data_IF_555898744609
#
_entry.id   IF_555898744609
#
_cell.length_a   1.000
_cell.length_b   1.000
_cell.length_c   1.000
_cell.angle_alpha   90.00
_cell.angle_beta   90.00
_cell.angle_gamma   90.00
#
_symmetry.space_group_name_H-M   'P 1'
#
loop_
_entity.id
_entity.type
_entity.pdbx_description
1 polymer ?
#
# COMPACT_ATOMS: atom_id res chain seq x y z
N UNK A 1 -32.27 3.81 -60.10
CA UNK A 1 -30.97 4.26 -61.31
C UNK A 1 -29.59 3.86 -60.52
N UNK A 2 -29.02 3.33 -61.21
CA UNK A 2 -27.59 2.44 -61.64
C UNK A 2 -26.85 2.21 -59.85
N UNK A 3 -27.18 1.12 -59.94
CA UNK A 3 -26.21 0.10 -59.46
C UNK A 3 -25.10 -0.30 -60.19
N UNK A 4 -23.91 -0.49 -59.59
CA UNK A 4 -22.53 -0.65 -59.46
C UNK A 4 -21.87 -1.45 -58.94
N UNK A 5 -21.86 -2.64 -59.13
CA UNK A 5 -21.39 -3.77 -58.30
C UNK A 5 -19.96 -4.15 -59.46
N UNK A 6 -18.65 -4.01 -58.22
CA UNK A 6 -17.69 -3.97 -58.91
C UNK A 6 -17.25 -5.32 -58.17
N UNK A 7 -16.80 -6.38 -59.19
CA UNK A 7 -16.31 -7.56 -58.54
C UNK A 7 -15.26 -8.02 -58.55
N UNK A 8 -14.75 -8.50 -57.33
CA UNK A 8 -12.95 -8.61 -56.72
C UNK A 8 -12.59 -9.74 -57.35
N UNK A 9 -11.70 -9.92 -58.21
CA UNK A 9 -10.99 -10.96 -58.65
C UNK A 9 -10.27 -11.62 -57.50
N UNK A 10 -10.24 -13.31 -57.89
CA UNK A 10 -8.90 -14.21 -56.89
C UNK A 10 -7.76 -13.73 -57.10
N UNK A 11 -7.10 -12.93 -55.80
CA UNK A 11 -5.79 -13.57 -55.89
C UNK A 11 -5.03 -14.69 -55.01
N UNK A 12 -4.68 -15.63 -55.75
CA UNK A 12 -4.21 -16.49 -55.52
C UNK A 12 -3.11 -16.73 -54.04
N UNK A 13 -3.31 -17.86 -53.38
CA UNK A 13 -2.55 -18.11 -52.50
C UNK A 13 -1.13 -18.70 -52.84
N UNK A 14 -0.60 -17.94 -51.83
CA UNK A 14 1.23 -17.96 -52.62
C UNK A 14 1.89 -18.80 -51.55
N UNK A 15 1.49 -19.66 -50.65
CA UNK A 15 2.00 -20.37 -49.34
C UNK A 15 3.39 -20.30 -49.60
N UNK A 16 4.24 -19.26 -48.74
CA UNK A 16 6.13 -19.47 -49.00
C UNK A 16 6.05 -20.22 -47.70
N UNK A 17 6.65 -21.81 -47.52
CA UNK A 17 6.89 -21.91 -46.62
C UNK A 17 8.39 -21.87 -46.52
N UNK A 18 8.41 -20.95 -45.46
CA UNK A 18 10.15 -20.74 -45.32
C UNK A 18 9.86 -21.92 -43.70
N UNK A 19 10.96 -22.33 -44.43
CA UNK A 19 11.87 -24.04 -43.32
C UNK A 19 12.76 -22.95 -42.62
N UNK A 20 11.75 -22.63 -41.09
CA UNK A 20 12.76 -22.70 -39.76
C UNK A 20 13.72 -23.25 -39.48
N UNK A 21 15.08 -22.15 -39.80
CA UNK A 21 16.60 -22.81 -39.28
C UNK A 21 16.24 -23.35 -38.14
N UNK A 22 17.16 -24.52 -37.74
CA UNK A 22 17.18 -24.92 -36.41
C UNK A 22 17.52 -24.03 -35.20
N UNK A 23 16.65 -23.32 -34.46
CA UNK A 23 17.49 -22.47 -33.26
C UNK A 23 18.55 -23.15 -32.35
N UNK A 24 19.63 -22.43 -32.58
CA UNK A 24 20.69 -23.33 -32.05
C UNK A 24 20.59 -23.50 -30.66
N UNK A 25 20.82 -24.52 -30.03
CA UNK A 25 20.92 -24.93 -28.66
C UNK A 25 21.71 -23.78 -27.93
N UNK A 26 20.43 -23.01 -26.84
CA UNK A 26 20.85 -22.19 -26.24
C UNK A 26 21.99 -23.01 -25.50
N UNK A 27 23.28 -22.28 -25.61
CA UNK A 27 24.61 -22.98 -24.38
C UNK A 27 23.15 -22.32 -23.08
N UNK A 28 23.40 -23.39 -22.22
CA UNK A 28 23.13 -23.17 -21.12
C UNK A 28 24.21 -22.23 -20.26
N UNK A 29 24.30 -21.01 -19.73
CA UNK A 29 25.33 -20.18 -19.37
C UNK A 29 25.39 -20.79 -18.10
N UNK A 30 26.64 -21.86 -18.13
CA UNK A 30 27.43 -22.67 -16.50
C UNK A 30 27.26 -21.27 -15.55
N UNK A 31 26.37 -21.08 -14.86
CA UNK A 31 26.12 -20.38 -13.61
C UNK A 31 27.16 -20.17 -13.02
N UNK A 32 28.09 -20.97 -12.56
CA UNK A 32 29.61 -21.04 -11.93
C UNK A 32 30.81 -19.90 -12.30
N UNK A 33 30.14 -19.51 -13.47
CA UNK A 33 31.28 -18.26 -13.60
C UNK A 33 30.99 -16.72 -14.05
N UNK A 34 29.85 -16.75 -13.56
CA UNK A 34 28.87 -15.23 -13.38
C UNK A 34 29.63 -14.29 -12.29
N UNK A 35 30.43 -13.47 -12.09
CA UNK A 35 30.49 -12.82 -10.84
C UNK A 35 29.77 -12.42 -10.13
N UNK A 36 28.24 -11.98 -10.53
CA UNK A 36 27.11 -11.59 -9.73
C UNK A 36 26.90 -12.76 -9.59
N UNK A 37 27.21 -13.85 -9.47
CA UNK A 37 26.39 -15.45 -8.94
C UNK A 37 26.96 -15.45 -7.57
N UNK A 38 26.10 -15.61 -6.73
CA UNK A 38 26.65 -15.39 -5.13
C UNK A 38 26.09 -17.22 -4.87
N UNK A 39 26.99 -17.56 -4.63
CA UNK A 39 26.55 -19.41 -4.16
C UNK A 39 25.65 -19.05 -2.46
N UNK A 40 24.00 -19.15 -2.60
CA UNK A 40 23.32 -18.72 -1.61
C UNK A 40 23.13 -19.83 -1.20
N UNK A 41 23.20 -20.12 0.19
CA UNK A 41 23.18 -21.12 1.03
C UNK A 41 21.24 -21.62 1.06
N UNK A 42 20.80 -22.78 1.64
CA UNK A 42 19.33 -22.74 1.50
C UNK A 42 19.12 -21.88 2.99
N UNK A 43 19.92 -21.43 3.98
CA UNK A 43 19.43 -20.89 4.95
C UNK A 43 19.31 -19.36 4.66
N UNK A 44 20.50 -18.87 3.85
CA UNK A 44 20.04 -17.94 2.98
C UNK A 44 19.14 -17.41 2.32
N UNK A 45 19.02 -18.55 1.63
CA UNK A 45 17.69 -18.85 0.41
C UNK A 45 15.76 -18.24 1.41
N UNK A 46 16.62 -19.05 2.43
CA UNK A 46 14.80 -19.19 3.15
C UNK A 46 14.81 -17.57 3.66
N UNK A 47 16.03 -16.85 4.07
CA UNK A 47 15.60 -15.56 5.11
C UNK A 47 16.02 -14.61 3.67
N UNK A 48 16.08 -14.74 2.90
CA UNK A 48 15.86 -13.92 1.66
C UNK A 48 14.12 -14.04 1.32
N UNK A 49 13.53 -15.02 1.07
CA UNK A 49 12.15 -15.46 0.63
C UNK A 49 11.31 -15.01 1.73
N UNK A 50 11.67 -14.66 3.47
CA UNK A 50 11.13 -14.25 4.41
C UNK A 50 11.12 -12.61 3.96
N UNK A 51 12.53 -12.24 3.97
CA UNK A 51 12.30 -10.85 3.86
C UNK A 51 11.75 -10.20 2.73
N UNK A 52 11.55 -10.93 0.92
CA UNK A 52 10.68 -10.74 0.13
C UNK A 52 8.92 -10.49 0.28
N UNK A 53 8.61 -11.53 1.67
CA UNK A 53 7.26 -11.75 1.44
C UNK A 53 7.11 -10.42 2.92
N UNK A 54 7.70 -9.97 3.34
CA UNK A 54 7.57 -9.14 4.53
C UNK A 54 7.33 -7.28 3.50
N UNK A 55 9.03 -6.83 2.70
CA UNK A 55 8.75 -6.48 1.84
C UNK A 55 7.63 -5.88 0.76
N UNK A 56 6.93 -7.12 0.48
CA UNK A 56 5.93 -7.16 -0.31
C UNK A 56 4.52 -6.90 0.24
N UNK A 57 4.38 -7.15 1.77
CA UNK A 57 3.65 -6.85 2.88
C UNK A 57 3.73 -5.31 2.82
N UNK A 58 4.75 -4.95 3.14
CA UNK A 58 5.06 -3.37 3.46
C UNK A 58 4.46 -2.70 2.01
N UNK A 59 4.59 -3.18 0.91
CA UNK A 59 4.34 -1.98 -0.69
C UNK A 59 2.62 -2.41 -0.51
N UNK A 60 2.01 -3.77 -0.29
CA UNK A 60 0.65 -3.87 -0.55
C UNK A 60 0.07 -3.18 0.17
N UNK A 61 0.12 -2.91 1.21
CA UNK A 61 -0.21 -2.05 2.82
C UNK A 61 -0.10 -0.81 2.17
N UNK A 62 0.93 -0.22 1.95
CA UNK A 62 1.38 1.29 1.05
C UNK A 62 0.59 1.40 0.02
N UNK A 63 0.28 0.45 -1.06
CA UNK A 63 -0.47 0.90 -2.38
C UNK A 63 -1.99 0.35 -1.75
N UNK A 64 -2.86 -0.19 -1.05
CA UNK A 64 -4.18 -0.34 -0.01
C UNK A 64 -4.18 1.23 0.41
N UNK A 65 -3.38 1.73 0.63
CA UNK A 65 -3.28 3.68 1.69
C UNK A 65 -3.87 4.57 0.57
N UNK A 66 -2.65 4.22 -0.56
CA UNK A 66 -3.06 5.35 -1.41
C UNK A 66 -4.06 4.88 -2.64
N UNK A 67 -4.58 3.77 -2.39
CA UNK A 67 -6.16 3.14 -3.70
C UNK A 67 -7.06 3.96 -2.04
N UNK A 68 -7.14 4.30 -1.05
CA UNK A 68 -8.07 4.39 -0.08
C UNK A 68 -7.99 5.86 -0.09
N UNK A 69 -7.25 6.56 -0.30
CA UNK A 69 -6.64 7.82 0.05
C UNK A 69 -6.79 8.50 -1.34
N UNK A 70 -6.77 8.82 -2.67
CA UNK A 70 -7.34 8.61 -4.18
C UNK A 70 -8.54 8.56 -3.88
N UNK A 71 -9.82 7.35 -3.62
CA UNK A 71 -10.46 7.31 -3.73
C UNK A 71 -11.72 8.52 -2.46
N UNK A 72 -10.79 8.67 -1.36
CA UNK A 72 -11.24 9.51 -0.26
C UNK A 72 -10.95 11.37 -1.04
N UNK A 73 -9.70 11.23 -1.69
CA UNK A 73 -9.25 12.59 -1.65
C UNK A 73 -10.34 13.17 -3.39
N UNK A 74 -10.46 12.59 -3.74
CA UNK A 74 -11.71 12.26 -5.72
C UNK A 74 -13.01 12.77 -4.80
N UNK A 75 -13.76 12.25 -3.91
CA UNK A 75 -14.80 12.04 -3.23
C UNK A 75 -15.05 13.85 -2.67
N UNK A 76 -13.93 13.80 -1.77
CA UNK A 76 -13.30 15.24 -1.14
C UNK A 76 -13.50 16.89 -1.69
N UNK A 77 -12.94 16.22 -3.29
CA UNK A 77 -12.59 17.50 -4.12
C UNK A 77 -14.28 17.76 -4.69
N UNK A 78 -14.87 16.75 -5.25
CA UNK A 78 -16.38 16.61 -5.48
C UNK A 78 -17.75 17.20 -4.32
N UNK A 79 -16.83 16.81 -3.50
CA UNK A 79 -17.92 17.38 -2.91
C UNK A 79 -17.61 19.19 -2.39
N UNK A 80 -16.91 19.71 -2.92
CA UNK A 80 -15.94 21.15 -2.97
C UNK A 80 -14.88 20.99 -1.72
N UNK A 81 -14.37 19.96 -1.20
CA UNK A 81 -13.59 20.22 -0.39
C UNK A 81 -12.20 20.08 -1.00
N UNK A 82 -11.80 20.98 -2.26
CA UNK A 82 -10.68 20.48 -3.14
C UNK A 82 -9.12 20.44 -2.29
N UNK A 83 -8.47 21.70 -1.60
CA UNK A 83 -7.50 21.72 -0.91
C UNK A 83 -7.45 20.16 0.32
N UNK A 84 -8.32 20.17 0.97
CA UNK A 84 -8.25 18.57 1.99
C UNK A 84 -8.35 17.72 0.47
N UNK A 85 -8.86 17.25 0.02
CA UNK A 85 -8.76 16.36 -1.06
C UNK A 85 -7.22 15.85 -1.83
N UNK A 86 -6.88 17.25 -2.27
CA UNK A 86 -5.44 16.74 -2.59
C UNK A 86 -4.53 16.66 -1.74
N UNK A 87 -4.77 17.06 -0.31
CA UNK A 87 -3.07 16.95 0.66
C UNK A 87 -3.68 15.55 1.05
N UNK A 88 -4.71 14.97 0.59
CA UNK A 88 -5.01 13.75 1.35
C UNK A 88 -4.07 12.71 0.73
N UNK A 89 -4.68 12.82 -0.84
CA UNK A 89 -3.93 12.22 -1.85
C UNK A 89 -2.50 12.28 -2.06
N UNK A 90 -1.99 13.67 -2.04
CA UNK A 90 -0.34 13.95 -1.70
C UNK A 90 0.41 12.93 -0.82
N UNK A 91 -0.49 13.63 0.62
CA UNK A 91 -0.16 12.66 1.77
C UNK A 91 0.36 11.31 1.58
N UNK A 92 -0.71 10.57 1.16
CA UNK A 92 -0.10 9.11 0.57
C UNK A 92 1.00 9.10 -0.19
N UNK A 93 1.01 9.11 -0.64
CA UNK A 93 2.56 9.14 -1.50
C UNK A 93 3.65 8.47 -0.86
N UNK A 94 3.71 9.54 0.33
CA UNK A 94 5.14 9.85 1.61
C UNK A 94 4.47 8.63 2.50
N UNK A 95 3.19 7.79 2.60
CA UNK A 95 2.70 6.95 3.68
C UNK A 95 3.87 5.97 3.81
N UNK A 96 4.63 6.03 5.05
CA UNK A 96 5.33 4.81 5.46
C UNK A 96 6.56 4.36 4.45
N UNK A 97 6.86 5.30 3.95
CA UNK A 97 8.20 5.70 3.04
C UNK A 97 9.53 5.52 4.34
N UNK A 98 8.74 6.25 5.65
CA UNK A 98 10.39 5.76 6.21
C UNK A 98 10.53 4.17 6.56
N UNK A 99 9.29 3.21 6.69
CA UNK A 99 9.78 1.88 6.37
C UNK A 99 10.66 1.49 5.61
N UNK A 100 11.00 1.59 4.72
CA UNK A 100 12.30 1.22 4.07
C UNK A 100 14.31 2.02 4.26
N UNK A 101 14.15 2.94 5.38
CA UNK A 101 15.29 3.31 5.99
C UNK A 101 15.59 3.21 7.53
N UNK A 102 17.08 3.59 7.58
CA UNK A 102 16.92 3.64 9.25
C UNK A 102 16.85 2.78 9.91
N UNK A 103 16.29 3.16 11.11
CA UNK A 103 15.87 1.98 12.38
C UNK A 103 14.60 1.19 11.95
N UNK A 104 14.04 2.02 11.04
CA UNK A 104 12.39 0.82 10.95
C UNK A 104 13.03 -0.16 10.19
N UNK A 105 13.87 -0.17 8.86
CA UNK A 105 14.21 -0.94 8.11
C UNK A 105 14.72 -1.75 8.23
N UNK A 106 16.15 -1.89 9.76
CA UNK A 106 16.58 -2.03 10.05
C UNK A 106 16.09 -3.69 11.09
N UNK A 107 14.91 -3.31 11.51
CA UNK A 107 14.38 -3.41 12.96
C UNK A 107 12.82 -4.33 12.31
N UNK A 108 12.39 -3.92 11.40
CA UNK A 108 10.64 -3.75 10.98
C UNK A 108 10.78 -4.52 9.50
N UNK A 109 11.78 -4.12 9.14
CA UNK A 109 12.01 -4.92 7.78
C UNK A 109 12.69 -6.57 7.87
N UNK A 110 12.10 -6.87 7.07
CA UNK A 110 12.39 -8.33 7.00
C UNK A 110 13.66 -8.93 6.72
N UNK A 111 14.56 -9.80 7.40
CA UNK A 111 15.78 -10.22 7.07
C UNK A 111 16.82 -10.36 8.21
N UNK A 112 16.57 -9.37 9.43
CA UNK A 112 17.39 -9.83 10.58
C UNK A 112 16.89 -10.89 11.43
N UNK A 113 17.57 -12.15 11.71
CA UNK A 113 17.01 -12.96 12.57
C UNK A 113 16.33 -12.35 13.93
N UNK A 114 15.51 -11.80 14.42
CA UNK A 114 15.46 -11.51 15.47
C UNK A 114 15.85 -12.73 16.91
N UNK A 115 17.24 -12.23 16.83
CA UNK A 115 17.59 -13.10 18.38
C UNK A 115 16.76 -12.77 19.71
N UNK A 116 16.06 -13.46 20.27
CA UNK A 116 14.66 -13.37 21.39
C UNK A 116 14.85 -12.47 22.08
N UNK A 117 15.69 -11.43 23.24
CA UNK A 117 15.32 -10.58 23.72
C UNK A 117 15.54 -8.89 22.98
N UNK A 118 16.82 -9.20 22.75
CA UNK A 118 17.10 -7.76 21.80
C UNK A 118 16.33 -7.40 20.70
N UNK A 119 15.65 -8.56 19.93
CA UNK A 119 14.86 -8.21 18.53
C UNK A 119 13.45 -7.62 18.90
N UNK A 120 13.30 -7.85 20.30
CA UNK A 120 11.96 -7.44 20.75
C UNK A 120 12.30 -6.27 21.37
N UNK A 121 13.09 -5.56 22.08
CA UNK A 121 13.18 -4.24 22.36
C UNK A 121 13.45 -3.29 20.98
N UNK A 122 14.48 -4.07 20.19
CA UNK A 122 14.77 -3.22 18.62
C UNK A 122 13.59 -2.98 18.09
N UNK A 123 12.59 -3.89 17.93
CA UNK A 123 11.21 -3.86 17.37
C UNK A 123 10.12 -3.04 17.57
N UNK A 124 10.66 -2.65 19.14
CA UNK A 124 9.81 -1.58 19.90
C UNK A 124 10.31 -0.31 19.85
N UNK A 125 11.67 -0.40 19.80
CA UNK A 125 11.96 0.71 19.42
C UNK A 125 11.78 1.38 18.07
N UNK A 126 11.79 0.54 17.16
CA UNK A 126 11.73 0.91 15.97
C UNK A 126 10.42 1.24 15.25
N UNK A 127 9.30 0.62 16.40
CA UNK A 127 7.60 0.78 15.93
C UNK A 127 7.24 2.58 16.66
N UNK A 128 8.22 2.49 18.18
CA UNK A 128 7.83 3.99 18.29
C UNK A 128 8.31 5.08 17.89
N UNK A 129 9.74 4.88 16.73
CA UNK A 129 10.23 5.62 15.81
C UNK A 129 9.24 5.72 14.90
N UNK A 130 8.76 4.95 14.47
CA UNK A 130 7.77 5.26 13.15
C UNK A 130 6.70 6.18 13.70
N UNK A 131 5.69 5.80 15.13
CA UNK A 131 4.66 6.09 15.56
C UNK A 131 4.93 7.93 15.87
N UNK A 132 6.35 8.16 16.02
CA UNK A 132 6.28 9.75 16.88
C UNK A 132 6.92 10.32 15.37
N UNK A 133 7.49 9.63 14.14
CA UNK A 133 7.76 10.65 13.30
C UNK A 133 7.09 10.55 11.88
N UNK A 134 6.19 10.12 11.60
CA UNK A 134 4.65 9.83 10.90
C UNK A 134 3.58 10.69 11.57
N UNK A 135 3.20 11.61 10.73
CA UNK A 135 1.87 12.76 11.17
C UNK A 135 0.53 11.92 10.78
N UNK A 136 0.71 11.00 10.54
CA UNK A 136 -0.66 9.90 10.43
C UNK A 136 -0.80 9.56 11.54
N UNK A 137 -0.01 9.22 12.80
CA UNK A 137 0.02 8.75 13.92
C UNK A 137 -0.42 9.72 14.92
N UNK A 138 -1.35 9.18 16.06
CA UNK A 138 -1.54 10.46 16.74
C UNK A 138 -0.11 10.37 17.97
N UNK A 139 0.36 9.52 17.91
CA UNK A 139 1.53 9.90 19.03
C UNK A 139 2.78 10.43 18.16
N UNK A 140 2.62 11.31 17.13
CA UNK A 140 3.40 12.29 16.45
C UNK A 140 3.01 13.54 16.73
N UNK A 141 2.04 13.61 17.41
CA UNK A 141 0.72 15.03 18.12
C UNK A 141 0.99 15.70 19.64
N UNK A 142 1.38 16.32 19.88
CA UNK A 142 1.49 16.39 21.73
C UNK A 142 0.24 16.66 22.52
N UNK A 143 -0.83 16.41 21.04
CA UNK A 143 -2.14 16.33 21.59
C UNK A 143 -2.99 15.21 21.44
N UNK A 144 -2.13 14.18 20.97
CA UNK A 144 -2.32 13.01 20.40
C UNK A 144 -3.76 12.81 19.49
N UNK A 145 -4.23 12.08 19.08
CA UNK A 145 -5.29 12.25 17.91
C UNK A 145 -6.36 13.37 17.90
N UNK A 146 -6.55 14.53 18.67
CA UNK A 146 -7.36 15.10 19.20
C UNK A 146 -6.89 16.58 18.57
N UNK A 147 -5.72 16.60 18.31
CA UNK A 147 -4.66 17.99 17.61
C UNK A 147 -4.46 17.36 16.61
N UNK A 148 -4.74 16.21 15.56
CA UNK A 148 -4.24 16.51 14.44
C UNK A 148 -4.56 16.96 13.59
N UNK A 149 -4.38 17.47 12.46
CA UNK A 149 -4.92 18.02 11.70
C UNK A 149 -5.91 17.28 10.18
N UNK A 150 -7.22 17.80 9.71
CA UNK A 150 -7.72 17.24 9.08
C UNK A 150 -7.22 16.11 8.13
N UNK A 151 -5.92 16.75 7.38
CA UNK A 151 -5.24 15.59 6.26
C UNK A 151 -4.98 14.64 7.17
N UNK A 152 -4.00 14.74 8.16
CA UNK A 152 -3.46 13.48 8.87
C UNK A 152 -4.92 12.68 9.64
N UNK A 153 -6.18 13.08 9.75
CA UNK A 153 -6.81 11.92 10.42
C UNK A 153 -7.71 11.43 9.34
N UNK A 154 -7.71 12.58 8.17
CA UNK A 154 -8.05 11.64 6.64
C UNK A 154 -6.99 10.07 6.13
N UNK A 155 -5.52 10.73 6.30
CA UNK A 155 -4.75 9.43 6.05
C UNK A 155 -4.33 8.22 6.60
N UNK A 156 -4.65 8.96 8.56
CA UNK A 156 -5.23 7.84 9.50
C UNK A 156 -6.24 6.78 8.82
N UNK A 157 -7.79 7.37 8.52
CA UNK A 157 -8.84 6.73 8.31
C UNK A 157 -8.09 5.90 7.39
N UNK A 158 -7.18 6.04 5.95
CA UNK A 158 -6.72 5.07 5.05
C UNK A 158 -6.35 3.92 4.91
N UNK A 159 -5.31 4.27 6.32
CA UNK A 159 -4.37 3.52 6.87
C UNK A 159 -5.46 2.25 7.78
N UNK A 160 -5.87 2.82 8.65
CA UNK A 160 -7.02 1.99 9.05
C UNK A 160 -8.08 1.19 8.30
N UNK A 161 -8.60 1.69 7.02
CA UNK A 161 -9.16 1.05 6.24
C UNK A 161 -8.61 0.22 5.73
N UNK A 162 -7.30 -0.05 5.25
CA UNK A 162 -5.93 -0.89 4.42
C UNK A 162 -5.88 -2.23 5.99
N UNK A 163 -5.78 -1.69 6.87
CA UNK A 163 -5.75 -2.83 8.31
C UNK A 163 -7.10 -3.65 8.18
N UNK A 164 -7.84 -2.63 8.12
CA UNK A 164 -9.17 -3.59 8.40
C UNK A 164 -9.44 -4.70 6.94
N UNK A 165 -9.15 -4.29 5.96
CA UNK A 165 -9.05 -5.04 5.01
C UNK A 165 -8.39 -6.37 4.54
N UNK A 166 -7.12 -5.82 5.66
CA UNK A 166 -5.75 -6.92 5.51
C UNK A 166 -6.14 -7.60 6.37
N UNK A 167 -7.00 -7.70 7.79
CA UNK A 167 -7.53 -8.63 8.70
C UNK A 167 -8.62 -9.06 8.65
N UNK A 168 -9.66 -8.91 7.56
CA UNK A 168 -10.89 -9.41 7.31
C UNK A 168 -11.80 -8.66 8.55
N UNK A 169 -11.61 -7.16 9.48
CA UNK A 169 -12.37 -6.69 10.18
C UNK A 169 -13.07 -5.99 9.71
N UNK A 170 -14.19 -5.68 10.57
CA UNK A 170 -15.10 -4.40 10.39
C UNK A 170 -14.36 -2.96 11.06
N UNK A 171 -14.18 -1.64 9.89
CA UNK A 171 -13.38 -0.99 10.78
C UNK A 171 -14.39 0.00 11.66
N UNK A 172 -15.68 -0.36 11.67
CA UNK A 172 -16.56 1.08 12.45
C UNK A 172 -16.45 0.24 14.06
N UNK A 173 -16.70 -1.20 13.73
CA UNK A 173 -16.51 -1.87 15.15
C UNK A 173 -15.28 -1.37 15.86
N UNK A 174 -14.28 -2.29 14.91
CA UNK A 174 -12.84 -1.44 15.46
C UNK A 174 -12.61 -0.25 16.08
N UNK A 175 -12.94 0.76 15.64
CA UNK A 175 -12.91 2.39 15.87
C UNK A 175 -13.49 2.01 17.34
N UNK A 176 -14.76 1.61 17.01
CA UNK A 176 -15.72 2.19 18.26
C UNK A 176 -14.73 1.15 19.62
N UNK A 177 -14.54 -0.15 19.32
CA UNK A 177 -14.19 -1.06 20.85
C UNK A 177 -13.15 -0.89 20.79
N UNK A 178 -11.89 -0.28 19.93
CA UNK A 178 -10.03 -0.39 19.88
C UNK A 178 -9.47 0.98 20.00
N UNK A 179 -9.78 1.91 18.31
CA UNK A 179 -9.26 2.76 18.65
C UNK A 179 -9.40 4.20 19.78
N UNK A 180 -11.14 4.03 20.07
CA UNK A 180 -11.38 5.26 21.30
C UNK A 180 -10.59 5.07 22.18
N UNK A 181 -10.34 3.17 23.24
CA UNK A 181 -10.10 2.99 23.87
C UNK A 181 -8.38 3.67 24.09
N UNK A 182 -7.78 3.14 23.10
CA UNK A 182 -6.01 3.31 22.45
C UNK A 182 -5.79 4.85 22.86
N UNK A 183 -6.28 5.86 22.17
CA UNK A 183 -6.28 7.08 21.81
C UNK A 183 -6.93 7.64 22.66
N UNK A 184 -7.81 7.92 23.66
CA UNK A 184 -8.53 8.65 24.63
C UNK A 184 -9.61 9.45 24.06
N UNK A 185 -10.53 8.90 23.21
CA UNK A 185 -11.63 10.04 22.45
C UNK A 185 -12.92 9.28 22.68
N UNK A 186 -13.84 9.81 22.48
CA UNK A 186 -15.05 9.27 22.70
C UNK A 186 -15.95 9.45 21.31
N UNK A 187 -17.10 8.80 21.36
CA UNK A 187 -18.23 9.32 20.49
C UNK A 187 -18.44 11.11 20.48
N UNK A 188 -18.44 11.40 21.39
CA UNK A 188 -19.12 12.39 21.28
C UNK A 188 -17.86 14.12 20.84
N UNK A 189 -16.74 12.73 20.82
CA UNK A 189 -15.74 14.51 20.54
C UNK A 189 -15.63 14.63 18.98
N UNK A 190 -15.14 15.82 18.78
CA UNK A 190 -15.21 16.12 16.87
C UNK A 190 -14.54 15.42 16.41
N UNK A 191 -13.16 14.60 16.35
CA UNK A 191 -12.25 13.83 16.19
C UNK A 191 -12.75 12.73 15.93
N UNK A 192 -13.89 12.10 16.64
CA UNK A 192 -14.56 10.21 16.67
C UNK A 192 -15.66 10.64 14.73
N UNK A 193 -16.34 12.27 15.01
CA UNK A 193 -17.16 12.51 13.75
C UNK A 193 -16.63 12.79 12.59
N UNK A 194 -15.47 13.44 12.55
CA UNK A 194 -14.31 13.33 11.53
C UNK A 194 -13.86 12.11 10.76
N UNK A 195 -13.44 11.53 12.02
CA UNK A 195 -12.76 10.16 11.17
C UNK A 195 -14.17 9.46 11.06
N UNK A 196 -15.36 9.53 11.56
CA UNK A 196 -16.51 8.39 11.12
C UNK A 196 -17.44 8.91 9.64
N UNK A 197 -16.76 10.13 9.62
CA UNK A 197 -17.13 11.12 8.20
C UNK A 197 -16.08 10.20 7.23
N UNK A 198 -14.93 10.45 7.06
CA UNK A 198 -14.19 10.04 6.33
C UNK A 198 -14.26 8.38 6.10
N UNK A 199 -14.24 7.85 7.34
CA UNK A 199 -15.12 5.93 7.30
C UNK A 199 -16.00 5.94 6.20
N UNK A 200 -16.99 6.88 6.35
CA UNK A 200 -18.17 6.32 5.49
C UNK A 200 -18.14 6.94 4.12
N UNK A 201 -17.14 7.43 4.04
CA UNK A 201 -17.23 8.27 2.34
C UNK A 201 -15.79 6.88 1.73
N UNK A 202 -15.09 6.64 2.46
CA UNK A 202 -14.33 5.66 1.96
C UNK A 202 -15.07 4.40 1.73
N UNK A 203 -15.83 3.90 2.64
CA UNK A 203 -16.71 2.60 2.92
C UNK A 203 -17.78 2.98 1.78
N UNK A 204 -18.34 3.74 0.73
CA UNK A 204 -19.22 3.62 0.09
C UNK A 204 -20.79 3.48 0.73
N UNK A 205 -20.98 4.31 1.74
CA UNK A 205 -22.43 4.71 2.02
C UNK A 205 -22.72 5.82 1.62
N UNK A 206 -23.76 5.93 0.54
CA UNK A 206 -24.26 6.91 -0.22
C UNK A 206 -24.89 7.84 0.62
N UNK A 207 -23.83 8.92 0.31
CA UNK A 207 -23.89 10.51 0.81
C UNK A 207 -25.08 10.72 1.09
N UNK A 208 -25.67 10.72 2.21
CA UNK A 208 -27.12 11.53 2.67
C UNK A 208 -26.66 12.64 2.52
N UNK A 209 -27.37 13.74 1.37
CA UNK A 209 -26.84 14.96 1.70
C UNK A 209 -28.24 15.15 2.72
N UNK A 210 -27.37 15.76 4.35
CA UNK A 210 -28.53 16.89 4.74
C UNK A 210 -28.60 18.05 4.28
#
# INVERSE_FOLDING_TARGET
>A
MNTEETELSDSKNLVVTKKKKPIGKEKKLKVSDDPFVIKITPKTRKNIELSLKKVKGIVNHIQNVQDNALLLGERLIDMGHVDLGVRVISNAFQHNTSKFTGIEWDNMAPGVPLEADDAKAKLKLAIHNHNVNNLHHPEAWLGGIKSMSMEHLAELSCDWKSRSEEFGTDLRVWIDEKATKRWGFEKSDQVYKDIMRFVDIICDKPFSAV
#
